data_IF_461001741541
#
_entry.id   IF_461001741541
#
_cell.length_a   1.000
_cell.length_b   1.000
_cell.length_c   1.000
_cell.angle_alpha   90.00
_cell.angle_beta   90.00
_cell.angle_gamma   90.00
#
_symmetry.space_group_name_H-M   'P 1'
#
loop_
_entity.id
_entity.type
_entity.pdbx_description
1 polymer ?
#
# COMPACT_ATOMS: atom_id res chain seq x y z
N UNK A 1 27.23 2.66 7.03
CA UNK A 1 26.90 2.48 8.44
C UNK A 1 27.24 3.49 9.23
N UNK A 2 28.44 4.53 8.56
CA UNK A 2 28.31 6.01 8.98
C UNK A 2 27.58 6.62 10.05
N UNK A 3 26.59 6.81 8.32
CA UNK A 3 25.63 7.68 9.12
C UNK A 3 24.10 6.84 9.95
N UNK A 4 24.35 5.89 9.76
CA UNK A 4 23.46 5.23 11.11
C UNK A 4 24.16 5.00 12.47
N UNK A 5 25.71 5.11 12.56
CA UNK A 5 26.10 5.52 13.82
C UNK A 5 25.94 6.87 14.27
N UNK A 6 25.96 7.83 13.51
CA UNK A 6 25.64 9.12 13.96
C UNK A 6 24.39 9.44 14.46
N UNK A 7 23.32 8.75 13.41
CA UNK A 7 22.20 8.56 13.56
C UNK A 7 21.71 8.03 15.26
N UNK A 8 22.02 7.45 15.49
CA UNK A 8 22.13 6.23 17.04
C UNK A 8 23.04 7.53 18.14
N UNK A 9 23.56 7.69 18.28
CA UNK A 9 24.30 8.28 18.65
C UNK A 9 23.82 9.93 19.39
N UNK A 10 23.10 10.30 17.76
CA UNK A 10 22.09 11.72 18.48
C UNK A 10 20.86 11.07 18.60
N UNK A 11 20.37 9.78 19.15
CA UNK A 11 19.56 9.61 19.35
C UNK A 11 18.38 9.67 18.14
N UNK A 12 18.50 10.08 16.80
CA UNK A 12 17.66 10.37 16.13
C UNK A 12 16.54 9.56 15.71
N UNK A 13 15.22 9.68 15.42
CA UNK A 13 14.08 8.39 15.10
C UNK A 13 15.14 7.58 13.85
N UNK A 14 15.07 6.46 13.42
CA UNK A 14 14.95 5.75 11.88
C UNK A 14 13.93 5.61 11.46
N UNK A 15 13.58 6.00 10.20
CA UNK A 15 12.39 5.51 9.71
C UNK A 15 12.85 4.84 8.04
N UNK A 16 13.13 3.38 8.65
CA UNK A 16 13.44 2.29 7.75
C UNK A 16 12.52 2.32 6.49
N UNK A 17 13.37 2.07 5.13
CA UNK A 17 12.28 2.18 3.99
C UNK A 17 13.35 1.09 2.92
N UNK A 18 12.70 -0.14 2.66
CA UNK A 18 13.55 -1.12 2.11
C UNK A 18 13.21 -1.03 0.68
N UNK A 19 13.90 -1.90 -0.14
CA UNK A 19 13.29 -2.26 -1.51
C UNK A 19 13.30 -3.71 -1.32
N UNK A 20 12.16 -4.43 -1.75
CA UNK A 20 11.86 -5.85 -1.84
C UNK A 20 11.99 -6.59 -3.02
N UNK A 21 12.15 -5.92 -3.82
CA UNK A 21 12.71 -6.92 -5.51
C UNK A 21 14.16 -6.44 -5.48
N UNK A 22 14.36 -7.78 -5.07
CA UNK A 22 16.06 -8.81 -5.40
C UNK A 22 16.37 -8.01 -7.17
N UNK A 23 15.42 -8.03 -8.61
CA UNK A 23 16.06 -7.70 -9.86
C UNK A 23 16.22 -6.14 -9.83
N UNK A 24 15.72 -5.14 -8.87
CA UNK A 24 15.90 -4.46 -8.74
C UNK A 24 16.62 -3.41 -7.68
N UNK A 25 18.06 -4.52 -7.03
CA UNK A 25 18.37 -4.22 -5.93
C UNK A 25 18.37 -3.92 -4.47
N UNK A 26 16.94 -4.90 -4.30
CA UNK A 26 16.35 -4.91 -3.31
C UNK A 26 16.99 -6.17 -2.27
N UNK A 27 16.01 -6.62 -1.65
CA UNK A 27 16.60 -8.01 -0.71
C UNK A 27 15.33 -8.15 0.54
N UNK A 28 15.24 -9.06 0.73
CA UNK A 28 14.35 -9.54 2.16
C UNK A 28 14.96 -8.65 2.95
N UNK A 29 13.56 -8.56 4.19
CA UNK A 29 14.35 -8.31 5.56
C UNK A 29 15.61 -9.39 6.43
N UNK A 30 14.97 -10.32 6.71
CA UNK A 30 15.71 -11.14 6.67
C UNK A 30 17.49 -11.06 6.13
N UNK A 31 17.15 -10.97 5.28
CA UNK A 31 18.59 -10.89 4.36
C UNK A 31 19.78 -9.83 5.14
N UNK A 32 18.76 -8.21 4.61
CA UNK A 32 19.13 -6.69 5.35
C UNK A 32 19.54 -6.95 7.07
N UNK A 33 18.58 -7.86 7.56
CA UNK A 33 18.76 -8.24 9.35
C UNK A 33 20.29 -8.55 9.28
N UNK A 34 20.80 -9.84 8.46
CA UNK A 34 21.71 -10.80 8.18
C UNK A 34 23.26 -9.68 7.98
N UNK A 35 22.94 -9.37 6.86
CA UNK A 35 23.78 -8.10 6.32
C UNK A 35 24.15 -7.30 7.46
N UNK A 36 22.96 -6.66 8.28
CA UNK A 36 23.58 -5.45 9.42
C UNK A 36 24.45 -6.43 10.54
N UNK A 37 23.87 -7.79 10.94
CA UNK A 37 25.08 -8.06 11.64
C UNK A 37 26.56 -8.64 11.31
N UNK A 38 26.93 -9.28 9.91
CA UNK A 38 27.75 -8.93 9.75
C UNK A 38 28.42 -7.68 9.22
N UNK A 39 27.86 -6.64 8.93
CA UNK A 39 28.75 -5.40 8.61
C UNK A 39 28.68 -4.77 9.68
N UNK A 40 28.18 -4.93 10.64
CA UNK A 40 27.95 -3.97 11.96
C UNK A 40 29.26 -3.91 12.96
N UNK A 41 30.01 -3.12 13.39
CA UNK A 41 31.05 -3.78 13.88
C UNK A 41 30.03 -3.69 15.71
N UNK A 42 31.35 -4.35 16.18
CA UNK A 42 31.38 -5.29 17.79
C UNK A 42 31.36 -4.24 18.56
N UNK A 43 32.15 -3.11 18.77
CA UNK A 43 32.41 -2.46 19.67
C UNK A 43 32.34 -0.68 19.36
N UNK A 44 31.48 0.56 20.05
CA UNK A 44 32.07 1.42 19.06
C UNK A 44 33.09 1.99 18.66
N UNK A 45 33.10 3.04 17.49
CA UNK A 45 33.80 3.23 17.32
C UNK A 45 34.46 4.78 18.16
N UNK A 46 35.71 5.28 18.79
CA UNK A 46 36.01 6.40 19.19
C UNK A 46 34.92 7.47 19.00
N UNK A 47 34.36 7.74 18.01
CA UNK A 47 34.01 8.82 17.74
C UNK A 47 32.05 8.73 18.37
N UNK A 48 31.50 7.21 18.52
CA UNK A 48 30.12 7.11 18.73
C UNK A 48 30.29 6.46 20.31
N UNK A 49 30.34 6.72 21.46
CA UNK A 49 30.73 5.82 22.55
C UNK A 49 29.33 4.97 23.00
N UNK A 50 28.10 5.79 22.92
CA UNK A 50 27.12 4.81 23.01
C UNK A 50 26.45 3.74 22.78
N UNK A 51 27.23 3.47 21.61
CA UNK A 51 26.65 2.34 21.07
C UNK A 51 27.08 1.04 21.24
N UNK A 52 25.73 -0.06 21.76
CA UNK A 52 25.96 -1.46 22.53
C UNK A 52 26.18 -2.53 21.52
N UNK A 53 26.97 -2.32 19.98
CA UNK A 53 26.79 -3.29 19.13
C UNK A 53 26.20 -3.55 17.95
N UNK A 54 25.40 -4.61 17.65
CA UNK A 54 24.81 -4.70 16.71
C UNK A 54 23.61 -5.11 16.59
N UNK A 55 23.04 -5.49 17.70
CA UNK A 55 21.86 -6.00 18.41
C UNK A 55 21.25 -4.30 18.37
N UNK A 56 21.79 -3.13 18.82
CA UNK A 56 21.38 -2.51 19.37
C UNK A 56 20.57 -1.90 17.71
N UNK A 57 21.71 -1.85 16.74
CA UNK A 57 21.55 -1.41 15.70
C UNK A 57 20.37 -2.11 15.10
N UNK A 58 19.96 -3.28 15.06
CA UNK A 58 19.11 -3.97 14.39
C UNK A 58 17.50 -3.70 15.22
N UNK A 59 17.26 -3.75 16.72
CA UNK A 59 16.89 -3.17 17.08
C UNK A 59 15.91 -1.23 17.29
N UNK A 60 16.82 -0.74 16.51
CA UNK A 60 16.62 0.42 16.35
C UNK A 60 16.04 0.70 14.76
N UNK A 61 16.30 0.03 14.12
CA UNK A 61 16.27 -0.28 12.45
C UNK A 61 15.26 -0.75 11.83
N UNK A 62 15.05 -1.92 12.38
CA UNK A 62 13.90 -3.01 12.01
C UNK A 62 13.13 -3.56 13.37
N UNK A 63 13.27 -3.14 14.39
CA UNK A 63 12.42 -3.98 15.53
C UNK A 63 11.34 -2.78 16.45
N UNK A 64 11.83 -1.67 16.33
CA UNK A 64 11.20 -1.01 17.08
C UNK A 64 9.99 -0.30 16.29
N UNK A 65 10.42 -0.53 14.90
CA UNK A 65 9.09 0.17 13.48
C UNK A 65 9.17 -0.69 12.57
N UNK A 66 8.60 -2.00 11.87
CA UNK A 66 8.19 -2.50 10.79
C UNK A 66 8.69 -1.39 9.68
N UNK A 67 9.90 -1.98 8.96
CA UNK A 67 10.34 -1.30 7.67
C UNK A 67 9.18 -1.42 6.83
N UNK A 68 9.40 0.05 5.91
CA UNK A 68 8.18 0.11 5.18
C UNK A 68 8.91 -0.02 3.85
N UNK A 69 8.59 -1.03 2.99
CA UNK A 69 8.79 -1.51 1.62
C UNK A 69 8.94 -0.07 0.72
N UNK A 70 9.64 0.14 -0.20
CA UNK A 70 9.46 1.08 -0.81
C UNK A 70 9.22 0.18 -2.01
N UNK A 71 7.84 1.06 -3.36
CA UNK A 71 7.45 -0.01 -4.56
C UNK A 71 7.60 0.92 -5.39
N UNK A 72 7.92 0.46 -6.41
CA UNK A 72 8.59 1.27 -7.79
C UNK A 72 7.33 1.29 -8.66
N UNK A 73 6.14 0.32 -8.14
CA UNK A 73 4.88 0.79 -9.23
C UNK A 73 3.98 2.31 -8.91
N UNK A 74 3.99 3.13 -9.63
CA UNK A 74 3.65 4.36 -9.61
C UNK A 74 2.20 4.19 -8.94
N UNK A 75 1.69 3.15 -9.40
CA UNK A 75 -0.08 2.72 -8.28
C UNK A 75 0.01 2.94 -7.08
N UNK A 76 1.26 2.34 -6.03
CA UNK A 76 1.52 1.99 -5.25
C UNK A 76 2.56 2.95 -4.08
N UNK A 77 3.47 3.41 -5.07
CA UNK A 77 4.11 4.46 -4.47
C UNK A 77 3.81 5.66 -3.61
N UNK A 78 2.88 6.18 -4.05
CA UNK A 78 2.11 7.21 -3.10
C UNK A 78 1.56 6.28 -1.88
N UNK A 79 0.89 4.94 -1.85
CA UNK A 79 0.62 4.73 -0.02
C UNK A 79 2.04 4.53 0.40
N UNK A 80 3.43 4.20 -0.47
CA UNK A 80 4.88 4.65 0.71
C UNK A 80 5.00 6.01 0.94
N UNK A 81 4.91 6.78 -0.07
CA UNK A 81 5.33 8.45 0.63
C UNK A 81 4.35 8.03 1.97
N UNK A 82 2.85 8.01 1.71
CA UNK A 82 2.17 8.84 2.32
C UNK A 82 2.59 7.87 4.07
N UNK A 83 2.74 6.69 4.20
CA UNK A 83 3.58 5.94 5.22
C UNK A 83 4.95 6.45 5.60
N UNK A 84 5.83 7.13 4.95
CA UNK A 84 6.86 7.36 5.51
C UNK A 84 6.14 8.75 5.94
N UNK A 85 5.95 9.92 5.47
CA UNK A 85 4.94 10.80 5.37
C UNK A 85 4.76 10.86 7.48
N UNK A 86 3.35 9.74 7.47
CA UNK A 86 2.65 9.49 8.50
C UNK A 86 3.39 9.35 9.77
N UNK A 87 4.86 8.33 9.28
CA UNK A 87 6.19 8.09 10.83
C UNK A 87 6.74 9.20 10.91
N UNK A 88 7.36 10.25 9.85
CA UNK A 88 8.09 11.44 9.79
C UNK A 88 6.74 12.25 10.89
N UNK A 89 5.65 12.61 10.69
CA UNK A 89 4.35 13.21 11.56
C UNK A 89 4.73 12.79 12.88
N UNK A 90 4.37 11.40 12.92
CA UNK A 90 4.17 10.67 14.41
C UNK A 90 5.61 10.73 15.13
N UNK A 91 6.63 11.27 14.47
CA UNK A 91 8.07 11.87 16.22
C UNK A 91 8.31 13.27 15.50
N UNK A 92 7.67 14.19 15.28
CA UNK A 92 7.23 15.86 15.12
C UNK A 92 6.97 15.57 16.95
N UNK A 93 7.42 16.64 16.98
CA UNK A 93 6.62 17.35 18.62
C UNK A 93 5.24 17.65 18.61
N UNK A 94 4.94 17.85 17.75
CA UNK A 94 3.27 18.68 17.74
C UNK A 94 2.70 16.76 18.28
N UNK A 95 2.41 16.54 16.85
CA UNK A 95 1.81 14.60 16.45
C UNK A 95 2.23 13.87 17.47
N UNK A 96 3.39 13.78 18.12
CA UNK A 96 3.86 12.90 19.40
C UNK A 96 3.01 13.15 20.59
N UNK A 97 2.80 14.28 21.19
CA UNK A 97 1.59 14.63 21.95
C UNK A 97 0.18 13.93 21.45
N UNK A 98 -0.02 13.62 20.64
CA UNK A 98 -1.63 13.97 19.80
C UNK A 98 -1.28 13.20 18.60
N UNK A 99 -1.62 11.67 18.98
CA UNK A 99 -0.99 10.74 17.97
C UNK A 99 -2.77 10.52 16.98
N UNK A 100 -3.96 10.64 17.79
CA UNK A 100 -5.22 10.81 17.40
C UNK A 100 -5.47 11.50 16.56
N UNK A 101 -5.04 12.60 16.24
CA UNK A 101 -4.88 13.58 15.10
C UNK A 101 -4.44 12.77 13.89
N UNK A 102 -3.77 11.44 13.67
CA UNK A 102 -3.16 11.54 12.58
C UNK A 102 -3.60 9.77 12.80
N UNK A 103 -5.18 9.44 13.17
CA UNK A 103 -5.59 7.72 13.29
C UNK A 103 -6.02 7.38 11.85
N UNK A 104 -6.81 8.83 10.96
CA UNK A 104 -6.82 8.28 10.09
C UNK A 104 -6.25 8.19 8.54
N UNK A 105 -4.53 8.83 9.08
CA UNK A 105 -3.02 8.57 7.99
C UNK A 105 -3.27 10.15 7.49
N UNK A 106 -2.77 10.25 6.36
CA UNK A 106 -2.12 11.60 5.71
C UNK A 106 -2.94 11.10 4.14
N UNK A 107 -3.18 12.18 3.80
CA UNK A 107 -3.35 12.53 2.51
C UNK A 107 -3.02 13.47 1.27
N UNK A 108 -2.85 13.29 0.27
CA UNK A 108 -1.91 14.34 -0.46
C UNK A 108 -3.00 15.27 -0.94
N UNK A 109 -2.59 16.61 -1.00
CA UNK A 109 -3.28 17.39 -1.79
C UNK A 109 -3.48 16.97 -3.31
N UNK A 110 -5.25 16.74 -3.52
CA UNK A 110 -5.43 16.55 -5.14
C UNK A 110 -5.51 14.54 -4.97
N UNK A 111 -5.26 14.03 -3.75
CA UNK A 111 -5.78 13.00 -3.43
C UNK A 111 -7.51 13.23 -3.61
N UNK A 112 -8.96 12.09 -4.50
CA UNK A 112 -9.62 12.71 -4.51
C UNK A 112 -10.65 12.42 -2.84
N UNK A 113 -10.81 13.30 -2.32
CA UNK A 113 -12.05 12.92 -1.23
C UNK A 113 -12.92 12.19 -1.73
N UNK A 114 -14.15 12.19 -0.85
CA UNK A 114 -15.38 11.66 -1.00
C UNK A 114 -15.85 11.92 -2.45
N UNK A 115 -15.79 11.63 -3.53
CA UNK A 115 -15.91 11.23 -4.81
C UNK A 115 -17.30 11.20 -5.33
N UNK A 116 -17.97 12.14 -6.34
CA UNK A 116 -18.71 11.98 -6.91
C UNK A 116 -18.54 11.62 -8.35
N UNK A 117 -18.98 10.71 -9.36
CA UNK A 117 -18.31 10.44 -10.76
C UNK A 117 -18.99 11.95 -11.24
N UNK A 118 -18.28 12.02 -12.36
CA UNK A 118 -18.47 13.26 -12.99
C UNK A 118 -19.11 13.02 -14.38
N UNK A 119 -19.65 11.72 -14.33
CA UNK A 119 -20.37 10.88 -16.10
C UNK A 119 -20.49 9.63 -16.03
N UNK A 120 -20.99 8.95 -16.44
CA UNK A 120 -21.09 7.26 -16.92
C UNK A 120 -19.84 6.88 -16.83
N UNK A 121 -19.56 6.37 -15.13
CA UNK A 121 -18.77 5.16 -14.99
C UNK A 121 -19.27 3.80 -14.78
N UNK A 122 -18.23 3.10 -15.83
CA UNK A 122 -17.89 1.24 -15.63
C UNK A 122 -17.11 1.16 -14.65
N UNK A 123 -17.54 -0.06 -13.54
CA UNK A 123 -17.18 -0.41 -12.48
C UNK A 123 -16.77 -1.84 -12.83
N UNK A 124 -15.61 -2.08 -13.19
CA UNK A 124 -14.95 -3.94 -13.16
C UNK A 124 -15.08 -4.07 -12.01
N UNK A 125 -15.77 -5.24 -11.66
CA UNK A 125 -15.77 -5.70 -10.50
C UNK A 125 -15.06 -7.17 -10.37
N UNK A 126 -13.96 -7.74 -9.69
CA UNK A 126 -13.48 -8.91 -9.40
C UNK A 126 -14.45 -9.73 -8.37
N UNK A 127 -14.77 -10.85 -8.54
CA UNK A 127 -15.91 -11.81 -7.67
C UNK A 127 -15.07 -12.33 -6.54
N UNK A 128 -14.10 -12.44 -7.17
CA UNK A 128 -12.86 -13.35 -6.44
C UNK A 128 -12.20 -12.18 -5.40
N UNK A 129 -12.54 -10.91 -5.65
CA UNK A 129 -11.87 -10.24 -4.58
C UNK A 129 -12.74 -9.60 -3.61
N UNK A 130 -12.77 -10.42 -2.55
CA UNK A 130 -13.96 -10.81 -1.48
C UNK A 130 -14.41 -9.25 -0.70
N UNK A 131 -15.23 -8.35 -0.56
CA UNK A 131 -15.27 -7.37 -0.52
C UNK A 131 -16.07 -6.44 -1.18
N UNK A 132 -15.17 -6.44 -2.84
CA UNK A 132 -14.90 -5.59 -4.20
C UNK A 132 -16.88 -5.67 -4.50
N UNK A 133 -17.39 -7.09 -4.45
CA UNK A 133 -19.06 -6.53 -4.93
C UNK A 133 -19.61 -6.23 -3.98
N UNK A 134 -19.41 -6.50 -2.70
CA UNK A 134 -20.50 -5.18 -1.26
C UNK A 134 -20.12 -4.21 -1.59
N UNK A 135 -18.85 -4.04 -1.61
CA UNK A 135 -18.82 -2.54 -1.74
C UNK A 135 -19.17 -1.50 -2.85
N UNK A 136 -18.87 -2.32 -4.35
CA UNK A 136 -19.12 -1.98 -5.66
C UNK A 136 -21.03 -1.95 -5.36
N UNK A 137 -22.12 -2.85 -4.83
CA UNK A 137 -23.14 -2.36 -4.38
C UNK A 137 -23.97 -1.39 -3.70
N UNK A 138 -23.16 -1.22 -2.75
CA UNK A 138 -22.88 0.32 -1.83
C UNK A 138 -22.49 1.62 -2.89
N UNK A 139 -21.60 1.28 -3.58
CA UNK A 139 -21.31 2.99 -4.39
C UNK A 139 -22.34 3.16 -5.45
N UNK A 140 -23.42 1.98 -5.76
CA UNK A 140 -24.69 2.14 -6.60
C UNK A 140 -25.63 2.60 -5.39
N UNK A 141 -25.66 2.58 -4.36
CA UNK A 141 -26.59 2.62 -3.80
C UNK A 141 -26.95 4.15 -2.93
N UNK A 142 -25.46 4.53 -2.71
CA UNK A 142 -24.93 5.43 -1.84
C UNK A 142 -25.70 7.24 -2.40
N UNK A 143 -25.61 7.88 -1.51
CA UNK A 143 -26.61 9.42 -1.73
C UNK A 143 -25.25 10.19 -2.88
N UNK A 144 -25.35 9.83 -4.15
CA UNK A 144 -25.07 10.66 -5.01
C UNK A 144 -25.36 12.02 -4.61
N UNK A 145 -23.93 13.00 -4.29
CA UNK A 145 -24.40 14.14 -3.50
C UNK A 145 -25.49 14.75 -4.68
N UNK A 146 -26.00 15.93 -3.89
CA UNK A 146 -27.32 16.32 -4.06
C UNK A 146 -26.67 17.44 -5.64
N UNK A 147 -27.15 17.09 -6.76
CA UNK A 147 -26.76 17.34 -7.89
C UNK A 147 -26.29 16.26 -8.87
N UNK A 148 -25.49 14.90 -8.61
CA UNK A 148 -25.86 13.67 -9.32
C UNK A 148 -26.49 12.56 -9.56
N UNK A 149 -27.35 12.70 -10.43
CA UNK A 149 -28.44 11.20 -10.03
C UNK A 149 -27.69 10.51 -10.63
N UNK A 150 -28.28 9.28 -9.93
CA UNK A 150 -28.01 8.18 -9.77
C UNK A 150 -27.27 7.33 -11.41
N UNK A 151 -27.16 8.21 -12.31
CA UNK A 151 -27.54 7.81 -13.96
C UNK A 151 -26.54 7.13 -14.71
N UNK A 152 -25.40 6.97 -13.63
CA UNK A 152 -23.70 6.58 -14.86
C UNK A 152 -23.17 5.38 -14.21
N UNK A 153 -23.58 4.94 -12.89
CA UNK A 153 -22.41 3.87 -12.80
C UNK A 153 -23.00 2.34 -13.17
N UNK A 154 -22.35 1.57 -14.02
CA UNK A 154 -22.47 0.28 -14.51
C UNK A 154 -21.71 -0.42 -13.83
N UNK A 155 -21.88 -1.52 -12.85
CA UNK A 155 -20.79 -2.57 -12.85
C UNK A 155 -21.05 -3.70 -13.73
N UNK A 156 -19.66 -3.96 -14.30
CA UNK A 156 -19.90 -5.60 -14.84
C UNK A 156 -18.58 -6.00 -14.06
N UNK A 157 -18.67 -7.41 -14.66
CA UNK A 157 -17.61 -8.24 -14.02
C UNK A 157 -16.14 -8.39 -14.45
N UNK A 158 -15.25 -8.36 -14.43
CA UNK A 158 -14.12 -7.86 -14.85
C UNK A 158 -13.61 -9.14 -15.53
N UNK A 159 -13.75 -10.22 -15.13
CA UNK A 159 -13.89 -11.67 -16.10
C UNK A 159 -14.33 -11.61 -17.32
N UNK A 160 -15.53 -11.49 -17.10
CA UNK A 160 -16.78 -11.40 -18.74
C UNK A 160 -16.03 -10.05 -19.85
N UNK A 161 -15.64 -8.87 -18.87
CA UNK A 161 -15.30 -7.70 -19.75
C UNK A 161 -13.46 -7.97 -20.10
N UNK A 162 -12.74 -8.50 -19.21
CA UNK A 162 -11.09 -8.21 -19.49
C UNK A 162 -10.95 -9.74 -20.26
N UNK A 163 -11.68 -10.81 -20.31
CA UNK A 163 -11.25 -11.90 -21.02
C UNK A 163 -12.66 -12.61 -21.72
N UNK A 164 -13.55 -12.09 -21.41
CA UNK A 164 -14.32 -12.92 -22.08
C UNK A 164 -14.39 -12.42 -23.81
N UNK A 165 -14.24 -13.86 -24.42
CA UNK A 165 -14.26 -14.15 -26.12
C UNK A 165 -15.44 -12.98 -26.62
N UNK A 166 -16.21 -12.62 -26.08
CA UNK A 166 -17.27 -11.54 -26.54
C UNK A 166 -17.45 -10.43 -25.78
N UNK A 167 -16.62 -10.13 -25.05
CA UNK A 167 -16.59 -8.83 -24.42
C UNK A 167 -16.99 -7.44 -25.11
N UNK A 168 -17.99 -7.40 -24.54
CA UNK A 168 -19.10 -5.67 -25.45
C UNK A 168 -18.36 -4.64 -24.98
N UNK A 169 -18.05 -3.74 -26.09
CA UNK A 169 -16.72 -3.03 -26.37
C UNK A 169 -17.52 -1.89 -24.46
N UNK A 170 -16.15 -1.51 -24.15
CA UNK A 170 -15.79 -1.16 -22.44
C UNK A 170 -16.20 0.62 -23.51
N UNK A 171 -17.12 1.32 -22.82
CA UNK A 171 -17.56 2.77 -23.45
C UNK A 171 -17.52 3.73 -22.19
N UNK A 172 -16.95 4.80 -22.31
CA UNK A 172 -16.92 5.84 -21.40
C UNK A 172 -15.73 5.86 -20.42
N UNK A 173 -15.94 5.97 -18.97
CA UNK A 173 -14.75 6.31 -18.67
C UNK A 173 -14.62 4.51 -16.87
N UNK A 174 -14.03 3.80 -17.68
CA UNK A 174 -13.71 2.63 -16.78
C UNK A 174 -12.77 2.42 -16.11
N UNK A 175 -13.28 1.75 -14.77
CA UNK A 175 -12.18 1.50 -13.66
C UNK A 175 -12.28 0.08 -13.02
N UNK A 176 -11.22 0.13 -12.77
CA UNK A 176 -11.25 -1.69 -11.98
C UNK A 176 -11.44 -1.01 -10.56
N UNK A 177 -12.25 -1.75 -9.56
CA UNK A 177 -12.19 -1.78 -8.45
C UNK A 177 -11.52 -3.04 -7.71
N UNK A 178 -10.54 -2.16 -6.90
CA UNK A 178 -9.63 -3.31 -6.16
C UNK A 178 -9.58 -2.97 -4.55
N UNK A 179 -10.69 -4.11 -4.06
CA UNK A 179 -10.43 -4.28 -2.60
C UNK A 179 -9.34 -4.59 -1.64
N UNK A 180 -8.94 -4.11 -1.06
CA UNK A 180 -7.69 -4.38 0.03
C UNK A 180 -8.00 -4.54 1.35
N UNK A 181 -8.34 -5.64 1.49
CA UNK A 181 -7.87 -6.71 2.68
C UNK A 181 -7.41 -7.65 2.77
N UNK A 182 -7.39 -8.34 4.08
CA UNK A 182 -6.22 -9.66 4.27
C UNK A 182 -6.44 -10.39 3.14
N UNK A 183 -7.45 -10.65 2.46
CA UNK A 183 -7.63 -11.67 1.52
C UNK A 183 -7.59 -11.55 0.31
N UNK A 184 -6.86 -10.25 -0.10
CA UNK A 184 -6.94 -9.81 -1.85
C UNK A 184 -6.65 -10.79 -2.68
N UNK A 185 -5.32 -11.14 -2.26
CA UNK A 185 -4.64 -11.99 -3.32
C UNK A 185 -4.40 -13.09 -2.64
N UNK A 186 -4.98 -13.96 -1.98
CA UNK A 186 -5.26 -15.26 -1.70
C UNK A 186 -6.46 -16.02 -1.98
N UNK A 187 -7.08 -15.68 -3.58
CA UNK A 187 -7.95 -16.38 -3.92
C UNK A 187 -7.02 -17.61 -4.72
N UNK A 188 -7.78 -18.64 -4.49
CA UNK A 188 -7.13 -19.89 -4.87
C UNK A 188 -6.87 -20.48 -6.59
N UNK A 189 -7.99 -19.31 -7.38
CA UNK A 189 -7.18 -19.60 -8.90
C UNK A 189 -6.15 -18.00 -9.28
N UNK A 190 -6.15 -17.34 -8.33
CA UNK A 190 -4.75 -16.18 -8.83
C UNK A 190 -5.65 -15.05 -9.75
N UNK A 191 -7.04 -15.28 -9.79
CA UNK A 191 -8.08 -14.35 -10.79
C UNK A 191 -8.12 -13.20 -10.38
N UNK A 192 -7.54 -12.87 -8.87
CA UNK A 192 -7.93 -10.88 -8.71
C UNK A 192 -6.46 -10.45 -9.34
N UNK A 193 -5.12 -11.24 -9.49
CA UNK A 193 -4.01 -10.86 -9.77
C UNK A 193 -3.93 -10.84 -10.65
N UNK A 194 -4.43 -11.65 -12.05
CA UNK A 194 -4.47 -12.00 -13.07
C UNK A 194 -5.42 -11.11 -13.79
N UNK A 195 -6.56 -10.61 -13.08
CA UNK A 195 -7.34 -9.27 -13.51
C UNK A 195 -6.82 -8.23 -13.39
N UNK A 196 -5.93 -8.04 -12.47
CA UNK A 196 -4.82 -6.67 -12.19
C UNK A 196 -4.28 -6.16 -13.38
N UNK A 197 -3.62 -7.93 -13.79
CA UNK A 197 -2.77 -7.84 -14.36
C UNK A 197 -3.37 -6.96 -15.71
N UNK A 198 -4.24 -7.64 -16.24
CA UNK A 198 -5.17 -7.05 -17.11
C UNK A 198 -6.19 -5.93 -17.63
N UNK A 199 -5.94 -5.19 -16.32
CA UNK A 199 -6.15 -4.21 -15.73
C UNK A 199 -5.21 -2.78 -16.26
N UNK A 200 -3.89 -3.35 -15.91
CA UNK A 200 -2.80 -2.84 -16.08
C UNK A 200 -2.13 -2.76 -17.99
N UNK A 201 -2.44 -3.98 -18.29
CA UNK A 201 -2.31 -4.13 -19.58
C UNK A 201 -3.04 -2.97 -20.28
N UNK A 202 -4.25 -3.18 -20.08
CA UNK A 202 -5.33 -2.47 -21.39
C UNK A 202 -5.12 -0.91 -20.58
N UNK A 203 -4.26 -0.45 -19.85
CA UNK A 203 -4.34 0.89 -19.22
C UNK A 203 -5.34 1.36 -18.56
N UNK A 204 -6.13 0.13 -18.14
CA UNK A 204 -7.42 0.70 -16.83
C UNK A 204 -6.92 1.47 -15.85
N UNK A 205 -8.05 2.81 -15.32
CA UNK A 205 -7.87 2.77 -14.22
C UNK A 205 -8.17 2.24 -13.27
N UNK A 206 -6.86 1.60 -12.14
CA UNK A 206 -7.88 0.70 -10.84
C UNK A 206 -7.84 1.63 -9.48
N UNK A 207 -8.80 1.72 -9.29
CA UNK A 207 -9.20 2.54 -7.75
C UNK A 207 -8.86 1.36 -7.07
N UNK A 208 -8.07 1.49 -5.62
CA UNK A 208 -7.65 0.53 -4.51
C UNK A 208 -8.86 1.36 -3.57
N UNK A 209 -9.37 0.29 -2.92
CA UNK A 209 -10.06 1.03 -1.90
C UNK A 209 -9.58 0.45 -0.54
N UNK A 210 -9.11 0.68 0.86
CA UNK A 210 -8.61 -0.08 1.42
C UNK A 210 -9.59 0.11 2.77
N UNK A 211 -9.70 -1.56 3.12
CA UNK A 211 -10.40 -1.78 4.31
C UNK A 211 -9.47 -1.16 5.86
N UNK A 212 -10.06 -0.43 6.52
CA UNK A 212 -9.55 -0.12 7.68
C UNK A 212 -9.96 -0.75 8.78
N UNK A 213 -11.10 -1.28 8.83
CA UNK A 213 -11.50 -1.81 10.13
C UNK A 213 -11.17 -3.26 10.13
N UNK A 214 -10.57 -3.76 11.15
CA UNK A 214 -9.64 -5.35 11.76
C UNK A 214 -11.01 -6.12 11.43
N UNK A 215 -12.65 -6.03 12.03
CA UNK A 215 -13.64 -6.69 11.85
C UNK A 215 -13.67 -7.32 10.74
N UNK A 216 -13.87 -6.50 9.80
CA UNK A 216 -14.05 -6.30 8.34
C UNK A 216 -12.74 -7.11 7.12
N UNK A 217 -11.62 -7.20 7.69
CA UNK A 217 -10.06 -7.46 7.37
C UNK A 217 -9.50 -6.61 7.22
N UNK A 218 -9.41 -5.74 7.63
CA UNK A 218 -8.65 -4.36 7.55
C UNK A 218 -7.46 -4.70 8.07
N UNK A 219 -6.46 -4.87 7.18
CA UNK A 219 -4.94 -4.72 7.84
C UNK A 219 -4.15 -4.32 7.54
N UNK A 220 -2.46 -3.80 8.31
CA UNK A 220 -1.68 -2.77 7.81
C UNK A 220 -1.32 -2.85 6.42
N UNK A 221 -1.33 -1.86 5.94
CA UNK A 221 -0.97 -1.86 4.06
C UNK A 221 0.18 -2.58 3.94
N UNK A 222 1.11 -2.56 4.71
CA UNK A 222 2.51 -3.34 4.79
C UNK A 222 2.05 -5.14 4.70
N UNK A 223 0.58 -5.56 4.94
CA UNK A 223 0.76 -6.81 4.57
C UNK A 223 0.23 -7.33 3.26
N UNK A 224 -0.49 -6.45 2.16
CA UNK A 224 -0.43 -6.27 0.67
C UNK A 224 0.53 -6.61 0.15
N UNK A 225 1.89 -6.08 0.60
CA UNK A 225 3.32 -6.38 0.06
C UNK A 225 3.74 -7.88 0.05
N UNK A 226 3.24 -8.43 1.11
CA UNK A 226 3.27 -9.98 1.05
C UNK A 226 2.52 -11.12 0.20
N UNK A 227 1.77 -10.56 0.22
CA UNK A 227 0.34 -11.06 -0.82
C UNK A 227 0.60 -10.65 -2.29
N UNK A 228 1.04 -9.56 -2.65
CA UNK A 228 0.89 -9.06 -3.80
C UNK A 228 1.95 -9.75 -5.05
N UNK A 229 1.22 -11.14 -5.98
CA UNK A 229 2.03 -11.03 -6.86
C UNK A 229 3.62 -10.24 -7.65
N UNK A 230 4.31 -11.45 -7.72
CA UNK A 230 5.37 -10.97 -8.59
C UNK A 230 5.28 -10.09 -9.67
N UNK A 231 4.28 -10.87 -10.61
CA UNK A 231 4.07 -10.35 -11.95
C UNK A 231 3.29 -8.94 -11.69
N UNK A 232 2.64 -8.80 -10.38
CA UNK A 232 2.14 -7.25 -10.29
C UNK A 232 3.15 -6.29 -9.89
N UNK A 233 4.25 -6.88 -9.44
CA UNK A 233 5.20 -5.82 -8.67
C UNK A 233 6.38 -5.27 -9.98
N UNK A 234 6.03 -5.03 -10.78
CA UNK A 234 7.13 -4.89 -11.82
C UNK A 234 7.14 -3.10 -12.71
#
# INVERSE_FOLDING_TARGET
>A
FQELYAALASNRPFISIFEADEAKGGASIATLKADCREKCVETAPPGYPSYGGPAEMLARVFEEAKPIAWVRLNAFQLESLKAIALRMLLRSPYYASRPGELAAGVMVSGETGPFAFSGPVTILVCRENKGAPELSTELVKGPTGEGCGSAGIVIRDAEEALEGNNAAPLSGHVTFLLYLNEKTFLDAGGAVARLVQAAMDRRITIVSVHEQEASHGGVPFGNFFQQTPQVLQQ
#
